data_IF_377507840008
#
_entry.id   IF_377507840008
#
_cell.length_a   1.000
_cell.length_b   1.000
_cell.length_c   1.000
_cell.angle_alpha   90.00
_cell.angle_beta   90.00
_cell.angle_gamma   90.00
#
_symmetry.space_group_name_H-M   'P 1'
#
loop_
_entity.id
_entity.type
_entity.pdbx_description
1 polymer ?
#
# COMPACT_ATOMS: atom_id res chain seq x y z
N UNK A 1 -15.02 3.23 6.66
CA UNK A 1 -14.81 2.17 7.64
C UNK A 1 -13.00 2.10 7.48
N UNK A 2 -12.71 1.54 6.28
CA UNK A 2 -11.44 1.60 6.55
C UNK A 2 -10.34 2.78 6.92
N UNK A 3 -10.66 4.07 6.21
CA UNK A 3 -10.01 5.40 6.34
C UNK A 3 -9.90 5.65 8.12
N UNK A 4 -11.04 5.09 8.96
CA UNK A 4 -10.56 5.19 10.30
C UNK A 4 -10.00 4.03 11.20
N UNK A 5 -10.08 2.84 10.53
CA UNK A 5 -8.79 1.71 11.19
C UNK A 5 -7.44 2.74 10.71
N UNK A 6 -7.19 2.36 9.48
CA UNK A 6 -5.89 2.97 9.13
C UNK A 6 -5.40 4.74 10.10
N UNK A 7 -6.44 5.27 9.97
CA UNK A 7 -5.94 6.53 11.47
C UNK A 7 -5.66 5.77 12.85
N UNK A 8 -6.56 4.99 13.30
CA UNK A 8 -6.52 4.50 14.51
C UNK A 8 -5.28 4.02 14.54
N UNK A 9 -4.97 2.74 13.61
CA UNK A 9 -4.24 1.72 13.50
C UNK A 9 -2.41 2.86 13.37
N UNK A 10 -2.26 4.03 12.59
CA UNK A 10 -1.29 4.96 12.58
C UNK A 10 -0.68 5.01 13.60
N UNK A 11 -1.73 5.77 14.62
CA UNK A 11 -1.81 6.23 16.26
C UNK A 11 -1.38 5.38 16.94
N UNK A 12 -2.25 4.27 17.24
CA UNK A 12 -1.82 3.72 18.44
C UNK A 12 -1.85 1.62 17.56
N UNK A 13 -0.76 1.35 17.32
CA UNK A 13 -0.33 0.32 16.09
C UNK A 13 -0.91 -1.02 17.12
N UNK A 14 -1.61 -2.11 16.83
CA UNK A 14 -2.14 -3.20 17.05
C UNK A 14 -1.61 -4.30 15.76
N UNK A 15 -1.29 -4.19 15.28
CA UNK A 15 -0.60 -5.05 13.97
C UNK A 15 0.87 -5.05 14.35
N UNK A 16 1.34 -6.69 14.16
CA UNK A 16 2.64 -6.65 14.51
C UNK A 16 4.04 -5.87 13.72
N UNK A 17 5.13 -5.28 13.91
CA UNK A 17 5.21 -4.70 13.54
C UNK A 17 6.21 -5.76 12.29
N UNK A 18 6.81 -5.40 11.30
CA UNK A 18 7.40 -5.78 10.05
C UNK A 18 7.19 -7.38 9.81
N UNK A 19 6.16 -8.17 10.12
CA UNK A 19 5.97 -9.56 10.28
C UNK A 19 5.02 -10.20 9.42
N UNK A 20 4.47 -8.82 7.87
CA UNK A 20 3.84 -9.53 7.23
C UNK A 20 4.33 -9.66 5.70
N UNK A 21 4.99 -10.30 5.39
CA UNK A 21 5.58 -10.91 3.74
C UNK A 21 4.77 -10.09 2.88
N UNK A 22 3.51 -10.08 3.19
CA UNK A 22 2.13 -9.54 1.95
C UNK A 22 1.10 -9.10 2.50
N UNK A 23 1.28 -8.02 1.93
CA UNK A 23 -0.46 -7.32 2.29
C UNK A 23 -1.09 -6.62 0.87
N UNK A 24 -2.40 -6.74 1.05
CA UNK A 24 -2.97 -6.55 -0.41
C UNK A 24 -3.71 -5.51 0.10
N UNK A 25 -3.93 -4.44 -0.75
CA UNK A 25 -5.17 -2.82 -0.48
C UNK A 25 -5.91 -3.44 -1.79
N UNK A 26 -6.69 -3.80 -1.54
CA UNK A 26 -7.67 -3.63 -2.96
C UNK A 26 -9.14 -2.49 -2.73
N UNK A 27 -8.95 -2.56 -3.96
CA UNK A 27 -10.56 -1.54 -4.09
C UNK A 27 -10.60 -0.15 -2.66
N UNK A 28 -9.94 -0.06 -2.32
CA UNK A 28 -9.94 0.89 -0.90
C UNK A 28 -8.88 2.24 -1.25
N UNK A 29 -8.74 2.85 -2.26
CA UNK A 29 -8.05 4.27 -2.58
C UNK A 29 -8.77 5.20 -3.33
N UNK A 30 -10.00 4.75 -3.83
CA UNK A 30 -10.91 6.07 -4.85
C UNK A 30 -11.32 7.10 -3.63
N UNK A 31 -12.11 6.67 -2.49
CA UNK A 31 -12.34 7.55 -1.85
C UNK A 31 -12.14 7.56 -0.50
N UNK A 32 -10.65 7.38 0.06
CA UNK A 32 -9.80 7.84 1.09
C UNK A 32 -8.77 8.24 1.28
N UNK A 33 -8.43 9.12 0.07
CA UNK A 33 -7.73 9.83 0.22
C UNK A 33 -6.96 10.85 1.01
N UNK A 34 -8.01 11.83 1.71
CA UNK A 34 -7.72 11.99 3.17
C UNK A 34 -6.55 11.27 4.04
N UNK A 35 -6.69 9.63 3.88
CA UNK A 35 -6.02 8.77 4.84
C UNK A 35 -5.28 8.13 4.53
N UNK A 36 -4.95 8.42 3.08
CA UNK A 36 -3.04 7.95 2.60
C UNK A 36 -2.12 7.84 3.23
N UNK A 37 -1.79 9.03 3.79
CA UNK A 37 -0.87 9.08 4.80
C UNK A 37 -0.57 7.97 6.04
N UNK A 38 -1.97 8.03 6.56
CA UNK A 38 -1.75 6.72 8.07
C UNK A 38 -2.57 5.41 7.14
N UNK A 39 -2.50 4.97 5.71
CA UNK A 39 -2.55 3.87 5.02
C UNK A 39 -0.69 3.85 4.66
N UNK A 40 -0.34 4.60 4.36
CA UNK A 40 1.38 4.16 4.37
C UNK A 40 2.33 4.21 5.63
N UNK A 41 1.49 4.99 7.01
CA UNK A 41 2.07 4.33 8.31
C UNK A 41 2.44 2.91 8.52
N UNK A 42 0.81 2.26 7.96
CA UNK A 42 0.05 1.24 8.42
C UNK A 42 1.35 0.32 7.84
N UNK A 43 1.30 0.40 6.21
CA UNK A 43 2.24 -0.50 5.43
C UNK A 43 3.82 -0.44 5.93
N UNK A 44 4.28 0.70 6.10
CA UNK A 44 6.01 0.87 6.83
C UNK A 44 6.24 -0.33 8.00
N UNK A 45 5.04 0.04 8.71
CA UNK A 45 5.56 0.04 10.10
C UNK A 45 5.00 -1.99 10.08
N UNK A 46 4.17 -2.44 9.07
CA UNK A 46 3.64 -3.83 9.08
C UNK A 46 4.96 -4.96 8.13
N UNK A 47 4.86 -4.34 6.82
CA UNK A 47 5.76 -5.10 6.22
C UNK A 47 7.09 -5.49 6.56
N UNK A 48 7.20 -6.81 6.52
CA UNK A 48 8.29 -7.35 7.08
C UNK A 48 9.73 -6.95 5.60
N UNK A 49 11.12 -7.26 5.97
CA UNK A 49 11.73 -6.84 5.44
C UNK A 49 11.49 -7.69 3.59
N UNK A 50 11.74 -7.19 2.47
CA UNK A 50 11.40 -7.72 0.93
C UNK A 50 9.85 -8.04 0.95
N UNK A 51 9.23 -7.59 1.93
CA UNK A 51 7.94 -7.64 1.60
C UNK A 51 7.20 -7.12 0.35
N UNK A 52 5.87 -8.19 -0.16
CA UNK A 52 4.84 -7.61 -1.56
C UNK A 52 4.07 -6.50 -1.04
N UNK A 53 3.33 -5.51 -1.22
CA UNK A 53 2.74 -4.78 -1.40
C UNK A 53 1.90 -4.95 -2.91
N UNK A 54 0.40 -5.64 -2.65
CA UNK A 54 -0.34 -5.97 -3.95
C UNK A 54 -1.51 -4.44 -3.74
N UNK A 55 -1.65 -3.65 -4.81
CA UNK A 55 -2.82 -2.57 -5.32
C UNK A 55 -3.21 -3.03 -6.18
N UNK A 56 -4.67 -3.14 -5.78
CA UNK A 56 -5.44 -3.72 -7.28
C UNK A 56 -6.52 -2.79 -6.76
N UNK A 57 -7.45 -2.33 -8.25
CA UNK A 57 -8.12 -1.60 -8.67
C UNK A 57 -9.01 -2.06 -9.31
N UNK A 58 -10.18 -1.78 -9.24
CA UNK A 58 -11.29 -1.42 -10.71
C UNK A 58 -10.89 -0.98 -11.68
N UNK A 59 -10.79 -1.18 -13.21
CA UNK A 59 -10.48 0.09 -14.19
C UNK A 59 -10.76 1.38 -14.29
N UNK A 60 -12.34 1.47 -13.39
CA UNK A 60 -12.52 3.03 -13.45
C UNK A 60 -11.69 3.90 -12.19
N UNK A 61 -10.98 2.90 -11.38
CA UNK A 61 -10.23 3.94 -10.35
C UNK A 61 -8.42 3.77 -10.38
N UNK A 62 -8.43 3.49 -11.29
CA UNK A 62 -6.88 3.51 -12.09
C UNK A 62 -6.40 4.63 -11.56
N UNK A 63 -6.40 5.98 -11.73
CA UNK A 63 -5.99 7.00 -11.72
C UNK A 63 -5.58 7.21 -9.85
N UNK A 64 -6.54 6.80 -9.24
CA UNK A 64 -5.78 6.84 -7.60
C UNK A 64 -4.87 5.62 -7.32
N UNK A 65 -4.87 4.35 -8.02
CA UNK A 65 -4.01 3.12 -8.14
C UNK A 65 -2.65 3.90 -8.30
N UNK A 66 -2.74 4.76 -9.70
CA UNK A 66 -1.43 5.25 -10.22
C UNK A 66 -0.97 5.87 -9.47
N UNK A 67 -1.66 6.90 -8.38
CA UNK A 67 -1.34 8.06 -7.68
C UNK A 67 -0.61 7.29 -5.97
N UNK A 68 -1.43 6.47 -5.70
CA UNK A 68 -1.11 5.84 -4.53
C UNK A 68 0.02 5.47 -4.95
N UNK A 69 0.40 4.54 -5.83
CA UNK A 69 1.80 3.89 -6.20
C UNK A 69 2.83 4.52 -6.36
N UNK A 70 2.25 5.73 -7.10
CA UNK A 70 3.65 7.27 -7.12
C UNK A 70 4.24 7.23 -5.86
N UNK A 71 3.32 7.45 -5.28
CA UNK A 71 3.50 8.01 -3.67
C UNK A 71 4.52 6.89 -2.66
N UNK A 72 4.01 5.58 -2.82
CA UNK A 72 5.09 4.34 -2.24
C UNK A 72 6.52 4.13 -3.15
N UNK A 73 6.39 4.13 -4.49
CA UNK A 73 7.39 4.77 -5.16
C UNK A 73 8.62 5.55 -4.22
N UNK A 74 8.22 6.71 -4.05
CA UNK A 74 8.71 8.18 -3.75
C UNK A 74 9.11 7.72 -2.43
N UNK A 75 8.24 6.48 -1.31
CA UNK A 75 8.58 6.15 -0.23
C UNK A 75 10.07 4.65 -0.10
N UNK A 76 10.24 4.43 -1.45
CA UNK A 76 11.16 3.74 -1.30
C UNK A 76 10.96 2.21 -1.36
N UNK A 77 9.50 1.67 -2.43
CA UNK A 77 8.95 0.74 -2.68
C UNK A 77 9.75 0.62 -4.32
N UNK A 78 9.85 -0.39 -4.70
CA UNK A 78 9.77 -0.86 -6.10
C UNK A 78 9.07 -1.32 -6.67
N UNK A 79 8.69 -0.99 -7.40
CA UNK A 79 7.70 -1.74 -8.68
C UNK A 79 8.12 -2.96 -9.31
N UNK A 80 7.16 -4.55 -9.10
CA UNK A 80 7.64 -5.35 -9.56
C UNK A 80 6.70 -6.00 -10.91
N UNK A 81 5.93 -5.69 -10.81
CA UNK A 81 4.45 -5.77 -11.78
C UNK A 81 3.30 -5.12 -12.10
N UNK A 82 2.99 -5.09 -13.37
CA UNK A 82 1.64 -4.61 -13.39
C UNK A 82 0.96 -4.93 -14.20
N UNK A 83 -0.08 -5.38 -14.15
CA UNK A 83 -1.40 -6.88 -14.76
C UNK A 83 -2.42 -5.79 -14.51
N UNK A 84 -2.64 -5.80 -16.36
CA UNK A 84 -4.39 -5.25 -16.56
C UNK A 84 -4.97 -6.20 -17.34
N UNK A 85 -6.19 -6.31 -16.64
CA UNK A 85 -7.46 -6.81 -16.77
C UNK A 85 -8.11 -6.24 -17.71
N UNK A 86 -9.90 -7.13 -17.77
CA UNK A 86 -10.73 -6.52 -18.46
C UNK A 86 -11.28 -5.70 -16.51
N UNK A 87 -11.15 -6.41 -16.06
CA UNK A 87 -11.97 -5.09 -14.61
C UNK A 87 -11.11 -4.89 -13.79
N UNK A 88 -10.00 -5.10 -13.65
CA UNK A 88 -8.41 -4.44 -12.85
C UNK A 88 -7.26 -4.36 -13.53
N UNK A 89 -6.70 -3.06 -12.43
CA UNK A 89 -5.48 -2.83 -12.71
C UNK A 89 -4.75 -3.61 -11.54
N UNK A 90 -3.83 -4.48 -11.05
CA UNK A 90 -2.90 -4.92 -10.28
C UNK A 90 -1.75 -4.21 -10.47
N UNK A 91 -1.24 -3.56 -9.35
CA UNK A 91 0.52 -3.54 -9.12
C UNK A 91 1.21 -4.21 -7.70
N UNK A 92 2.26 -5.02 -8.05
CA UNK A 92 3.20 -5.34 -7.42
C UNK A 92 4.13 -4.36 -7.09
N UNK A 93 4.50 -4.33 -5.79
CA UNK A 93 5.56 -3.76 -5.21
C UNK A 93 6.18 -4.28 -4.27
N UNK A 94 7.66 -3.80 -4.02
CA UNK A 94 8.60 -4.68 -3.44
C UNK A 94 9.22 -3.68 -2.28
N UNK A 95 9.38 -3.48 -0.49
CA UNK A 95 9.19 -2.81 0.12
C UNK A 95 10.78 -2.99 0.59
N UNK A 96 12.12 -2.32 -0.35
CA UNK A 96 13.01 -2.80 0.03
C UNK A 96 13.91 -2.02 1.28
N UNK A 97 13.95 -1.87 2.41
CA UNK A 97 14.71 -1.76 3.73
C UNK A 97 16.07 -1.18 3.42
N UNK A 98 15.99 0.21 3.00
CA UNK A 98 17.41 0.69 2.44
C UNK A 98 17.91 0.97 3.97
N UNK A 99 18.89 -0.07 4.30
CA UNK A 99 20.25 -0.39 5.81
C UNK A 99 20.23 1.25 5.64
N UNK A 100 19.93 2.08 7.03
CA UNK A 100 20.52 3.44 7.35
C UNK A 100 21.82 2.47 7.61
N UNK A 101 22.85 2.84 6.82
CA UNK A 101 24.28 2.96 7.17
C UNK A 101 24.20 3.95 8.18
#
# INVERSE_FOLDING_TARGET
ACAADWLQEARMPALPAGEFDLVIVCDSLYDNKDSWDSLQVVLANSLAPDAELVLASATLRRPFLHEFTARCESAGFTRVSCELTEHAEIVSLRFSHIDSA
#
